data_IF_940889942714
#
_entry.id   IF_940889942714
#
_cell.length_a   1.000
_cell.length_b   1.000
_cell.length_c   1.000
_cell.angle_alpha   90.00
_cell.angle_beta   90.00
_cell.angle_gamma   90.00
#
_symmetry.space_group_name_H-M   'P 1'
#
loop_
_entity.id
_entity.type
_entity.pdbx_description
1 polymer ?
#
# COMPACT_ATOMS: atom_id res chain seq x y z
N UNK A 1 -19.02 18.28 -12.80
CA UNK A 1 -19.55 16.60 -12.08
C UNK A 1 -17.41 15.70 -13.16
N UNK A 2 -16.52 15.57 -11.91
CA UNK A 2 -15.85 14.94 -12.62
C UNK A 2 -16.08 13.35 -13.53
N UNK A 3 -16.34 13.28 -14.58
CA UNK A 3 -16.86 11.90 -15.51
C UNK A 3 -15.89 11.39 -15.54
N UNK A 4 -15.03 10.78 -14.87
CA UNK A 4 -13.98 10.05 -15.07
C UNK A 4 -14.42 8.54 -15.42
N UNK A 5 -13.58 7.95 -16.90
CA UNK A 5 -13.87 6.89 -17.10
C UNK A 5 -13.17 5.65 -16.83
N UNK A 6 -13.91 4.85 -16.50
CA UNK A 6 -13.87 3.26 -15.67
C UNK A 6 -12.30 2.98 -16.99
N UNK A 7 -13.00 2.38 -18.05
CA UNK A 7 -11.68 2.21 -19.18
C UNK A 7 -10.50 3.10 -19.25
N UNK A 8 -10.81 4.21 -19.38
CA UNK A 8 -9.26 4.78 -19.50
C UNK A 8 -8.64 4.67 -18.20
N UNK A 9 -8.96 4.94 -16.77
CA UNK A 9 -8.47 3.86 -15.64
C UNK A 9 -8.06 2.83 -15.56
N UNK A 10 -8.36 1.55 -16.04
CA UNK A 10 -7.61 0.55 -16.16
C UNK A 10 -6.62 0.65 -16.92
N UNK A 11 -6.67 0.96 -18.46
CA UNK A 11 -5.22 1.71 -19.19
C UNK A 11 -4.66 1.88 -18.41
N UNK A 12 -4.56 3.37 -17.88
CA UNK A 12 -3.44 3.69 -16.95
C UNK A 12 -3.21 3.42 -15.71
N UNK A 13 -4.03 2.28 -14.94
CA UNK A 13 -3.63 1.64 -13.59
C UNK A 13 -2.62 0.50 -14.48
N UNK A 14 -2.80 0.08 -15.38
CA UNK A 14 -1.66 -0.67 -16.03
C UNK A 14 0.01 -0.75 -15.81
N UNK A 15 0.11 1.22 -15.85
CA UNK A 15 1.20 1.94 -15.28
C UNK A 15 1.32 1.87 -13.84
N UNK A 16 2.45 0.99 -13.15
CA UNK A 16 1.90 1.29 -11.31
C UNK A 16 1.82 2.91 -11.00
N UNK A 17 0.87 2.99 -10.07
CA UNK A 17 0.47 4.28 -9.92
C UNK A 17 -0.12 5.30 -10.40
N UNK A 18 0.00 5.46 -11.77
CA UNK A 18 -0.71 6.12 -12.53
C UNK A 18 -2.44 6.00 -13.50
N UNK A 19 -2.92 5.03 -12.34
CA UNK A 19 -4.25 4.46 -12.20
C UNK A 19 -4.49 6.07 -11.29
N UNK A 20 -4.23 5.81 -10.10
CA UNK A 20 -4.61 6.64 -8.82
C UNK A 20 -4.27 7.99 -8.97
N UNK A 21 -3.49 8.37 -9.89
CA UNK A 21 -2.79 9.84 -10.15
C UNK A 21 -4.16 10.42 -10.98
N UNK A 22 -4.56 9.80 -11.86
CA UNK A 22 -5.17 9.98 -12.59
C UNK A 22 -7.04 10.24 -11.80
N UNK A 23 -7.46 9.54 -11.30
CA UNK A 23 -7.86 9.44 -10.35
C UNK A 23 -8.05 10.76 -9.05
N UNK A 24 -7.21 11.36 -9.03
CA UNK A 24 -6.80 12.08 -7.99
C UNK A 24 -5.85 12.08 -6.80
N UNK A 25 -5.82 11.03 -6.56
CA UNK A 25 -4.77 10.02 -5.34
C UNK A 25 -3.71 10.32 -5.52
N UNK A 26 -2.70 11.55 -5.74
CA UNK A 26 -1.61 11.70 -6.44
C UNK A 26 -0.17 10.91 -5.42
N UNK A 27 -0.60 11.69 -4.04
CA UNK A 27 -0.02 10.55 -2.85
C UNK A 27 0.63 9.01 -3.30
N UNK A 28 -1.14 8.54 -2.99
CA UNK A 28 -1.25 7.07 -3.01
C UNK A 28 -0.01 6.15 -4.75
N UNK A 29 -0.50 7.49 -5.63
CA UNK A 29 0.15 6.93 -7.11
C UNK A 29 1.99 6.85 -7.12
N UNK A 30 2.27 8.36 -6.57
CA UNK A 30 3.84 8.03 -6.26
C UNK A 30 4.25 7.12 -5.12
N UNK A 31 3.47 6.17 -4.29
CA UNK A 31 3.82 5.20 -3.16
C UNK A 31 3.86 4.00 -4.51
N UNK A 32 3.00 3.87 -5.01
CA UNK A 32 3.37 2.66 -5.55
C UNK A 32 3.92 2.35 -7.05
N UNK A 33 4.15 3.61 -7.74
CA UNK A 33 5.78 4.11 -8.55
C UNK A 33 6.77 3.69 -7.70
N UNK A 34 7.36 4.40 -6.32
CA UNK A 34 8.04 3.96 -5.63
C UNK A 34 8.42 2.90 -4.77
N UNK A 35 7.15 2.23 -4.54
CA UNK A 35 7.29 0.24 -4.45
C UNK A 35 8.05 -0.12 -5.34
N UNK A 36 7.27 0.10 -7.02
CA UNK A 36 7.83 -0.45 -8.15
C UNK A 36 8.44 -0.44 -8.33
N UNK A 37 9.19 0.72 -8.48
CA UNK A 37 10.52 1.27 -8.70
C UNK A 37 12.07 0.20 -7.84
N UNK A 38 11.58 0.69 -6.59
CA UNK A 38 12.39 -0.36 -5.28
C UNK A 38 12.55 -2.25 -5.80
N UNK A 39 11.11 -2.43 -5.64
CA UNK A 39 11.34 -3.79 -6.45
C UNK A 39 11.95 -4.08 -7.58
N UNK A 40 12.00 -3.09 -8.45
CA UNK A 40 12.67 -3.53 -9.69
C UNK A 40 14.49 -3.64 -9.51
N UNK A 41 14.65 -2.22 -8.66
CA UNK A 41 16.00 -2.15 -8.23
C UNK A 41 16.93 -3.29 -7.44
N UNK A 42 15.69 -3.88 -6.54
CA UNK A 42 16.40 -5.17 -5.48
C UNK A 42 15.84 -6.70 -6.22
N UNK A 43 15.62 -6.56 -7.84
CA UNK A 43 15.71 -7.76 -8.49
C UNK A 43 17.23 -8.50 -8.84
N UNK A 44 18.29 -8.15 -8.76
CA UNK A 44 19.67 -8.57 -8.76
C UNK A 44 20.14 -9.20 -7.74
N UNK A 45 19.36 -8.49 -6.55
CA UNK A 45 19.93 -9.20 -5.66
C UNK A 45 19.43 -10.17 -4.76
N UNK A 46 18.07 -10.19 -5.00
CA UNK A 46 17.32 -11.61 -5.24
C UNK A 46 16.23 -12.09 -5.87
N UNK A 47 16.59 -12.73 -6.93
CA UNK A 47 16.18 -12.91 -8.49
C UNK A 47 14.41 -13.76 -8.36
N UNK A 48 14.53 -14.50 -6.80
CA UNK A 48 13.32 -15.25 -6.69
C UNK A 48 12.35 -14.64 -6.08
N UNK A 49 12.58 -13.44 -5.39
CA UNK A 49 11.18 -12.85 -4.82
C UNK A 49 10.97 -11.36 -5.42
N UNK A 50 11.43 -10.46 -5.28
CA UNK A 50 11.45 -9.22 -6.06
C UNK A 50 10.35 -9.09 -7.49
N UNK A 51 10.54 -10.16 -8.23
CA UNK A 51 9.42 -10.13 -9.33
C UNK A 51 8.31 -10.96 -9.19
N UNK A 52 8.01 -11.57 -8.15
CA UNK A 52 6.59 -11.99 -7.67
C UNK A 52 6.51 -11.16 -6.41
N UNK A 53 6.98 -10.15 -5.49
CA UNK A 53 6.38 -8.58 -5.18
C UNK A 53 6.04 -8.03 -6.19
N UNK A 54 6.85 -7.87 -7.41
CA UNK A 54 6.70 -6.95 -7.93
C UNK A 54 4.86 -6.94 -8.81
N UNK A 55 5.03 -8.19 -9.14
CA UNK A 55 3.92 -8.46 -9.69
C UNK A 55 2.31 -8.75 -8.48
N UNK A 56 2.89 -9.27 -7.69
CA UNK A 56 1.36 -8.83 -6.49
C UNK A 56 1.38 -7.86 -6.27
N UNK A 57 2.16 -6.62 -6.23
CA UNK A 57 2.25 -4.96 -5.76
C UNK A 57 1.25 -4.65 -7.45
N UNK A 58 1.49 -5.01 -8.42
CA UNK A 58 1.27 -4.53 -9.50
C UNK A 58 -0.67 -4.84 -9.77
N UNK A 59 -0.79 -5.86 -9.18
CA UNK A 59 -2.15 -6.57 -9.28
C UNK A 59 -2.16 -5.75 -8.48
N UNK A 60 -2.25 -5.95 -7.14
CA UNK A 60 -2.61 -5.12 -6.19
C UNK A 60 -3.36 -3.76 -7.01
N UNK A 61 -1.97 -2.96 -6.30
CA UNK A 61 -2.69 -1.32 -7.44
C UNK A 61 -3.82 -1.88 -8.35
N UNK A 62 -3.67 -2.19 -9.73
CA UNK A 62 -4.59 -2.55 -10.80
C UNK A 62 -6.31 -2.63 -9.88
N UNK A 63 -6.36 -3.27 -9.28
CA UNK A 63 -7.68 -3.75 -8.73
C UNK A 63 -8.15 -2.37 -7.65
N UNK A 64 -7.03 -2.20 -6.62
CA UNK A 64 -7.31 -1.04 -5.93
C UNK A 64 -7.81 0.41 -6.53
N UNK A 65 -7.32 0.76 -7.59
CA UNK A 65 -7.36 1.54 -8.71
C UNK A 65 -9.10 1.55 -9.36
N UNK A 66 -9.25 0.23 -9.63
CA UNK A 66 -10.63 0.05 -10.58
C UNK A 66 -11.86 0.13 -9.26
N UNK A 67 -11.61 -0.29 -7.92
CA UNK A 67 -12.33 -0.07 -6.97
C UNK A 67 -12.66 1.38 -6.69
N UNK A 68 -11.42 2.62 -6.67
CA UNK A 68 -11.66 3.82 -5.99
C UNK A 68 -12.28 4.47 -7.29
N UNK A 69 -12.27 4.05 -8.46
CA UNK A 69 -13.13 4.61 -9.47
C UNK A 69 -14.52 4.12 -9.35
N UNK A 70 -15.15 2.72 -9.05
CA UNK A 70 -16.56 2.32 -8.81
C UNK A 70 -17.06 2.88 -7.82
N UNK A 71 -16.55 3.32 -6.41
CA UNK A 71 -16.13 3.83 -5.24
C UNK A 71 -17.04 5.39 -5.50
N UNK A 72 -16.52 5.72 -6.31
CA UNK A 72 -16.22 7.71 -7.00
C UNK A 72 -17.60 7.54 -7.76
N UNK A 73 -18.32 6.99 -8.70
CA UNK A 73 -19.13 6.52 -9.49
C UNK A 73 -20.06 6.41 -8.82
N UNK A 74 -20.40 5.42 -7.91
CA UNK A 74 -21.74 4.84 -6.68
C UNK A 74 -21.61 6.65 -5.70
N UNK A 75 -20.89 6.84 -5.35
CA UNK A 75 -20.98 8.12 -4.30
C UNK A 75 -21.22 9.98 -5.15
N UNK A 76 -20.80 9.57 -6.72
CA UNK A 76 -21.62 10.51 -7.54
C UNK A 76 -22.88 10.69 -7.84
N UNK A 77 -23.49 9.01 -8.45
CA UNK A 77 -24.53 8.62 -8.54
C UNK A 77 -25.22 8.98 -7.53
N UNK A 78 -24.91 8.56 -6.00
CA UNK A 78 -25.83 8.84 -4.49
C UNK A 78 -25.99 10.33 -4.45
N UNK A 79 -24.86 11.71 -4.71
CA UNK A 79 -25.41 12.64 -4.63
C UNK A 79 -25.85 13.35 -5.43
N UNK A 80 -26.04 12.97 -6.69
CA UNK A 80 -27.15 13.23 -7.54
C UNK A 80 -28.12 12.98 -7.01
N UNK A 81 -28.64 11.96 -6.85
CA UNK A 81 -29.60 11.58 -6.15
C UNK A 81 -30.72 12.23 -5.19
N UNK A 82 -29.11 12.45 -3.91
CA UNK A 82 -29.75 13.92 -2.72
C UNK A 82 -29.98 15.10 -3.64
N UNK A 83 -29.62 15.47 -5.00
CA UNK A 83 -29.52 16.64 -5.13
C UNK A 83 -31.36 16.83 -6.03
N UNK A 84 -31.54 16.29 -6.52
CA UNK A 84 -32.96 15.56 -7.19
C UNK A 84 -33.75 15.07 -6.60
N UNK A 85 -34.01 15.00 -5.28
CA UNK A 85 -35.43 14.82 -4.25
C UNK A 85 -35.88 15.91 -4.38
N UNK A 86 -37.02 16.40 -4.92
CA UNK A 86 -37.59 17.68 -4.16
C UNK A 86 -38.62 17.10 -2.66
N UNK A 87 -38.68 15.79 -2.12
CA UNK A 87 -39.78 15.52 -1.71
C UNK A 87 -39.36 15.10 -0.11
N UNK A 88 -37.73 15.27 0.23
CA UNK A 88 -37.14 14.47 1.69
C UNK A 88 -37.82 14.93 2.78
N UNK A 89 -38.77 16.08 3.01
CA UNK A 89 -39.24 16.79 4.01
C UNK A 89 -40.14 15.92 4.97
N UNK A 90 -41.13 14.93 4.75
CA UNK A 90 -42.28 14.18 5.22
C UNK A 90 -42.15 12.52 4.99
N UNK A 91 -41.53 12.04 5.26
CA UNK A 91 -41.80 10.22 5.15
C UNK A 91 -41.48 9.60 6.12
N UNK A 92 -42.66 9.10 6.92
CA UNK A 92 -42.14 8.90 7.73
C UNK A 92 -41.35 6.87 8.32
N UNK A 93 -41.30 6.17 6.43
CA UNK A 93 -40.52 5.34 6.62
C UNK A 93 -39.65 5.02 5.99
N UNK A 94 -38.81 6.27 5.72
CA UNK A 94 -37.26 5.59 5.64
C UNK A 94 -36.24 5.20 6.61
N UNK A 95 -36.23 4.03 6.15
CA UNK A 95 -35.30 3.23 6.67
C UNK A 95 -34.06 4.17 6.88
N UNK A 96 -33.25 4.45 7.71
CA UNK A 96 -32.18 5.66 8.04
C UNK A 96 -31.39 4.76 7.47
N UNK A 97 -31.04 5.28 5.77
CA UNK A 97 -30.17 4.84 4.55
C UNK A 97 -28.95 5.73 5.08
N UNK A 98 -27.86 5.61 6.37
CA UNK A 98 -26.72 5.86 6.54
C UNK A 98 -26.03 6.54 5.38
N UNK A 99 -25.54 7.68 5.99
CA UNK A 99 -24.88 8.27 4.30
C UNK A 99 -23.96 7.35 4.13
N UNK A 100 -23.83 7.36 2.95
CA UNK A 100 -23.05 6.03 2.43
C UNK A 100 -21.40 5.92 3.19
N UNK A 101 -20.69 5.31 3.84
CA UNK A 101 -19.51 5.22 4.68
C UNK A 101 -18.92 5.88 3.73
N UNK A 102 -17.86 6.76 3.99
CA UNK A 102 -17.01 7.71 3.31
C UNK A 102 -15.83 6.40 2.81
N UNK A 103 -14.82 6.87 2.16
CA UNK A 103 -14.18 5.55 1.71
C UNK A 103 -13.00 5.64 2.48
N UNK A 104 -12.91 3.99 3.19
CA UNK A 104 -11.83 3.81 4.40
C UNK A 104 -10.68 5.01 3.42
N UNK A 105 -9.85 5.81 4.96
CA UNK A 105 -8.84 6.43 4.28
C UNK A 105 -7.48 5.91 5.58
N UNK A 106 -6.99 5.00 5.36
CA UNK A 106 -6.06 4.00 6.12
C UNK A 106 -5.30 5.43 6.50
N UNK A 107 -5.01 5.96 7.21
CA UNK A 107 -3.74 6.69 7.45
C UNK A 107 -2.71 6.59 8.10
N UNK A 108 -1.98 5.59 7.30
CA UNK A 108 -0.93 5.33 7.13
C UNK A 108 0.18 6.73 6.58
N UNK A 109 0.41 7.01 7.98
CA UNK A 109 1.16 8.37 7.79
C UNK A 109 2.32 8.57 6.76
N UNK A 110 2.88 9.37 5.96
CA UNK A 110 3.41 8.65 4.67
C UNK A 110 4.96 9.18 5.30
N UNK A 111 5.04 9.72 6.50
CA UNK A 111 6.54 9.64 7.20
C UNK A 111 7.01 8.85 7.03
N UNK A 112 6.35 7.66 7.39
CA UNK A 112 6.93 6.12 7.60
C UNK A 112 7.35 5.38 6.23
N UNK A 113 6.64 5.58 4.91
CA UNK A 113 6.68 5.08 4.07
C UNK A 113 8.26 6.37 3.38
N UNK A 114 8.32 7.19 3.47
CA UNK A 114 9.23 7.89 3.16
C UNK A 114 10.63 7.70 3.72
N UNK A 115 10.54 7.45 5.22
CA UNK A 115 11.43 6.95 5.92
C UNK A 115 12.63 5.35 5.50
N UNK A 116 11.41 4.89 5.18
CA UNK A 116 11.15 3.05 4.46
C UNK A 116 12.35 3.01 3.60
N UNK A 117 11.63 4.44 2.70
CA UNK A 117 12.11 4.45 1.12
C UNK A 117 13.53 4.62 1.38
N UNK A 118 13.98 5.90 1.99
CA UNK A 118 15.45 6.50 2.29
C UNK A 118 16.44 5.44 2.81
N UNK A 119 15.83 4.80 3.67
CA UNK A 119 16.42 3.72 4.64
C UNK A 119 17.08 2.62 3.80
N UNK A 120 16.00 2.29 2.23
CA UNK A 120 16.19 1.06 1.48
C UNK A 120 17.25 1.38 0.54
N UNK A 121 17.17 3.13 0.48
CA UNK A 121 18.33 3.75 -0.76
C UNK A 121 19.71 3.33 -0.02
N UNK A 122 19.62 3.50 1.14
CA UNK A 122 21.28 4.11 1.63
C UNK A 122 21.75 2.51 2.12
N UNK A 123 20.50 1.54 2.11
CA UNK A 123 21.15 0.03 2.85
C UNK A 123 21.79 -0.12 1.20
N UNK A 124 21.07 -0.05 -0.13
CA UNK A 124 21.57 -0.23 -1.61
C UNK A 124 22.77 0.33 -1.67
N UNK A 125 23.02 1.34 -1.70
CA UNK A 125 24.55 2.28 -1.63
C UNK A 125 24.91 1.35 -0.79
N UNK A 126 25.11 0.84 -0.16
CA UNK A 126 26.19 0.29 1.16
C UNK A 126 26.25 -1.22 0.60
N UNK A 127 25.65 -1.80 0.11
CA UNK A 127 25.46 -2.86 -0.67
C UNK A 127 26.14 -3.18 -1.85
N UNK A 128 25.89 -1.69 -2.48
CA UNK A 128 26.77 -1.22 -3.98
C UNK A 128 28.25 -0.97 -3.79
N UNK A 129 28.44 -0.31 -2.79
CA UNK A 129 30.14 0.40 -2.49
C UNK A 129 30.58 -0.47 -1.50
N UNK A 130 30.26 -1.59 -1.12
CA UNK A 130 31.05 -2.37 -0.29
C UNK A 130 30.44 -3.90 -0.20
N UNK A 131 30.71 -4.44 -1.87
CA UNK A 131 30.51 -5.96 -2.14
C UNK A 131 30.97 -6.78 -0.98
N UNK A 132 32.40 -6.84 -0.61
CA UNK A 132 33.08 -7.42 -0.28
C UNK A 132 32.47 -8.13 1.62
N UNK A 133 32.06 -6.95 2.27
CA UNK A 133 30.90 -6.79 3.25
C UNK A 133 29.73 -7.48 3.22
N UNK A 134 29.02 -7.29 2.02
CA UNK A 134 27.78 -7.60 2.05
C UNK A 134 28.06 -9.26 1.57
N UNK A 135 29.32 -9.84 1.29
CA UNK A 135 29.42 -11.47 0.74
C UNK A 135 30.13 -11.98 1.83
N UNK A 136 30.65 -11.54 2.93
CA UNK A 136 30.42 -11.89 4.09
C UNK A 136 29.59 -12.11 5.28
N UNK A 137 28.72 -11.20 5.43
CA UNK A 137 27.60 -11.07 6.47
C UNK A 137 26.96 -12.20 5.47
N UNK A 138 26.31 -12.01 4.34
CA UNK A 138 25.43 -13.65 3.49
C UNK A 138 25.97 -14.64 3.91
N UNK A 139 27.47 -14.90 4.08
CA UNK A 139 28.28 -16.76 4.79
C UNK A 139 27.99 -16.84 5.82
N UNK A 140 27.78 -15.87 6.95
CA UNK A 140 27.72 -15.96 7.93
C UNK A 140 26.14 -16.62 8.24
N UNK A 141 25.89 -16.50 7.72
CA UNK A 141 24.15 -16.87 7.61
C UNK A 141 23.65 -16.02 8.34
N UNK A 142 23.30 -14.98 8.47
CA UNK A 142 23.30 -13.85 9.73
C UNK A 142 21.89 -13.54 9.84
N UNK A 143 20.75 -14.21 8.47
CA UNK A 143 19.51 -14.35 8.67
C UNK A 143 19.15 -15.33 9.89
N UNK A 144 19.73 -16.69 10.29
CA UNK A 144 19.28 -17.74 11.38
C UNK A 144 19.81 -17.11 12.63
N UNK A 145 21.14 -16.28 12.58
CA UNK A 145 21.72 -15.88 13.86
C UNK A 145 20.55 -14.91 14.80
N UNK A 146 20.30 -13.83 13.74
CA UNK A 146 18.95 -13.05 14.21
C UNK A 146 17.92 -13.49 14.61
N UNK A 147 17.28 -14.55 13.71
CA UNK A 147 16.26 -15.03 13.70
C UNK A 147 16.17 -15.75 15.21
N UNK A 148 17.37 -16.51 15.59
CA UNK A 148 17.50 -17.72 16.95
C UNK A 148 17.74 -16.24 18.01
N UNK A 149 18.79 -15.42 18.03
CA UNK A 149 18.11 -14.20 19.03
C UNK A 149 17.38 -13.24 19.56
N UNK A 150 16.34 -12.97 17.91
CA UNK A 150 15.00 -12.55 18.18
C UNK A 150 14.13 -13.73 18.91
N UNK A 151 14.36 -14.59 18.67
CA UNK A 151 13.12 -15.71 19.72
C UNK A 151 13.89 -16.26 21.10
N UNK A 152 14.87 -15.94 21.22
CA UNK A 152 15.62 -16.24 22.79
C UNK A 152 15.18 -14.88 23.36
N UNK A 153 15.19 -13.80 22.86
CA UNK A 153 15.23 -12.26 23.31
C UNK A 153 12.90 -12.44 23.59
N UNK A 154 12.68 -12.96 22.56
CA UNK A 154 10.86 -12.48 22.94
C UNK A 154 10.33 -13.53 23.80
N UNK A 155 11.56 -14.87 24.09
CA UNK A 155 11.43 -15.73 25.38
C UNK A 155 11.26 -15.51 26.44
N UNK A 156 12.06 -14.57 26.87
CA UNK A 156 12.82 -14.03 27.54
C UNK A 156 11.69 -12.97 28.39
N UNK A 157 11.31 -11.81 27.17
CA UNK A 157 10.44 -11.17 27.25
C UNK A 157 9.00 -11.30 28.00
N UNK A 158 8.77 -12.48 27.14
CA UNK A 158 7.62 -13.46 27.53
C UNK A 158 7.70 -14.28 28.72
N UNK A 159 8.93 -14.47 29.39
CA UNK A 159 9.05 -15.06 31.08
C UNK A 159 8.85 -13.66 31.74
N UNK A 160 9.28 -12.62 31.61
CA UNK A 160 9.22 -11.41 32.32
C UNK A 160 7.51 -10.79 32.69
N UNK A 161 7.09 -10.87 31.24
CA UNK A 161 5.64 -10.30 31.08
C UNK A 161 4.54 -11.15 31.55
N UNK A 162 5.02 -12.01 32.55
CA UNK A 162 4.02 -13.11 33.01
C UNK A 162 4.08 -13.08 34.72
N UNK A 163 2.75 -12.53 35.73
CA UNK A 163 2.88 -12.18 36.52
C UNK A 163 2.46 -13.78 37.44
N UNK A 164 2.44 -14.64 37.09
CA UNK A 164 2.15 -15.92 37.68
C UNK A 164 3.51 -16.60 37.80
N UNK A 165 4.20 -16.40 37.43
CA UNK A 165 5.88 -17.49 38.17
C UNK A 165 7.15 -16.15 38.51
#
# INVERSE_FOLDING_TARGET
>A
MIKKRRWLTFFLAMLPGVGHMYLGFKKLGVQYMLGASLCIIFIPAEPMIFPFVLAALWFYQLFDALQKVAWMKLTAAEHERMMFHPDGFGAPWMMDMHAAPGYPHDEVNPAWIGFGCVAAGILMLLITVFPAVWSFLNQIEIGTILLSLGLIGYGLKMLKSNPRV
#
